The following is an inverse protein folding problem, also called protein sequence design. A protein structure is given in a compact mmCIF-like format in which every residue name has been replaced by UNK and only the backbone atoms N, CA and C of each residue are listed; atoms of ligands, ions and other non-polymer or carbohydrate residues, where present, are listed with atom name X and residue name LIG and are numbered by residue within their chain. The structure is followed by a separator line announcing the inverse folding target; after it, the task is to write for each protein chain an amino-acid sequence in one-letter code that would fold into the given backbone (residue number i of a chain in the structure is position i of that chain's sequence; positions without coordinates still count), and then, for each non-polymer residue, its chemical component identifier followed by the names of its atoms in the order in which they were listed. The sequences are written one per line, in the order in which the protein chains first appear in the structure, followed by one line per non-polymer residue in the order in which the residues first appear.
data_IF_457473873336
#
_entry.id   IF_457473873336
#
_cell.length_a   1.000
_cell.length_b   1.000
_cell.length_c   1.000
_cell.angle_alpha   90.00
_cell.angle_beta   90.00
_cell.angle_gamma   90.00
#
_symmetry.space_group_name_H-M   'P 1'
#
loop_
_entity.id
_entity.type
_entity.pdbx_description
1 polymer ?
#
# COMPACT_ATOMS: atom_id res chain seq x y z
N UNK A 1 11.21 -14.29 -0.59
CA UNK A 1 11.40 -15.12 -1.58
C UNK A 1 11.95 -14.67 -2.81
N UNK A 2 11.28 -14.25 -3.59
CA UNK A 2 11.74 -13.49 -5.08
C UNK A 2 13.03 -12.43 -5.22
N UNK A 3 12.72 -11.58 -3.87
CA UNK A 3 13.78 -10.57 -3.62
C UNK A 3 15.05 -11.35 -3.10
N UNK A 4 15.29 -11.98 -1.87
CA UNK A 4 16.32 -13.35 -2.09
C UNK A 4 17.37 -13.94 -3.40
N UNK A 5 16.52 -14.21 -4.19
CA UNK A 5 16.88 -14.74 -5.72
C UNK A 5 17.26 -13.73 -6.48
N UNK A 6 16.66 -12.31 -6.42
CA UNK A 6 17.66 -10.80 -6.91
C UNK A 6 18.83 -10.91 -6.66
N UNK A 7 18.99 -10.90 -4.86
CA UNK A 7 20.50 -11.07 -4.27
C UNK A 7 21.13 -11.71 -4.65
N UNK A 8 20.74 -13.25 -5.32
CA UNK A 8 21.64 -13.91 -5.57
C UNK A 8 21.90 -14.99 -4.73
N UNK A 9 21.30 -15.16 -3.84
CA UNK A 9 21.33 -16.05 -2.86
C UNK A 9 20.93 -17.30 -2.82
N UNK A 10 19.91 -17.79 -4.16
CA UNK A 10 19.52 -18.80 -4.68
C UNK A 10 19.01 -18.13 -6.30
N UNK A 11 19.57 -18.89 -7.41
CA UNK A 11 18.82 -18.67 -8.48
C UNK A 11 18.03 -19.89 -8.18
N UNK A 12 16.44 -19.27 -8.78
CA UNK A 12 15.32 -19.92 -9.08
C UNK A 12 15.66 -20.39 -10.49
N UNK A 13 16.47 -21.30 -10.89
CA UNK A 13 16.39 -22.29 -12.09
C UNK A 13 15.08 -23.37 -12.23
N UNK A 14 14.58 -23.33 -13.17
CA UNK A 14 13.95 -24.25 -13.52
C UNK A 14 14.60 -25.05 -13.93
N UNK A 15 14.51 -26.67 -13.67
CA UNK A 15 15.29 -27.65 -13.45
C UNK A 15 15.96 -27.79 -14.72
N UNK A 16 17.21 -28.03 -14.87
CA UNK A 16 17.75 -27.90 -16.06
C UNK A 16 17.47 -28.87 -16.77
N UNK A 17 17.22 -29.72 -16.51
CA UNK A 17 15.95 -30.71 -17.29
C UNK A 17 14.55 -30.01 -18.48
N UNK A 18 13.91 -29.27 -17.82
CA UNK A 18 13.07 -28.74 -18.38
C UNK A 18 13.12 -27.30 -19.49
N UNK A 19 14.41 -26.50 -18.95
CA UNK A 19 15.09 -25.56 -19.77
C UNK A 19 15.46 -26.05 -20.63
N UNK A 20 16.31 -26.94 -20.48
CA UNK A 20 17.09 -27.94 -21.93
C UNK A 20 15.87 -28.77 -23.04
N UNK A 21 14.87 -29.03 -22.17
CA UNK A 21 13.60 -29.74 -22.94
C UNK A 21 13.12 -28.08 -23.86
N UNK A 22 12.78 -27.43 -23.00
CA UNK A 22 11.86 -26.16 -24.08
C UNK A 22 13.01 -25.30 -24.60
N UNK A 23 14.16 -25.22 -24.44
CA UNK A 23 15.10 -24.44 -25.48
C UNK A 23 15.65 -25.39 -26.65
N UNK A 24 15.91 -27.14 -26.28
CA UNK A 24 16.19 -27.96 -27.46
C UNK A 24 14.94 -28.43 -28.20
N UNK A 25 13.45 -27.95 -27.67
CA UNK A 25 12.10 -28.03 -28.35
C UNK A 25 11.89 -26.75 -29.37
N UNK A 26 12.55 -25.75 -28.48
CA UNK A 26 12.25 -24.25 -29.31
C UNK A 26 13.33 -23.72 -30.11
N UNK A 27 14.59 -24.94 -30.11
CA UNK A 27 16.17 -24.56 -31.41
C UNK A 27 15.26 -25.69 -32.47
N UNK A 28 14.77 -26.75 -32.10
CA UNK A 28 14.31 -27.76 -33.20
C UNK A 28 12.77 -27.38 -33.87
N UNK A 29 12.21 -26.56 -32.99
CA UNK A 29 11.03 -26.19 -33.80
C UNK A 29 10.84 -24.74 -34.66
N UNK A 30 10.99 -24.91 -35.60
CA UNK A 30 10.89 -23.59 -36.41
C UNK A 30 9.99 -23.10 -36.76
N UNK A 31 9.05 -22.13 -36.05
CA UNK A 31 7.61 -21.71 -36.19
C UNK A 31 7.02 -20.26 -34.70
N UNK A 32 5.94 -20.67 -35.02
CA UNK A 32 4.92 -19.68 -34.26
C UNK A 32 5.48 -20.93 -32.77
N UNK A 33 4.97 -22.07 -32.56
CA UNK A 33 5.00 -22.61 -31.53
C UNK A 33 6.51 -22.03 -30.76
N UNK A 34 7.59 -21.70 -31.50
CA UNK A 34 9.04 -21.35 -30.83
C UNK A 34 8.74 -20.41 -29.83
N UNK A 35 8.00 -19.22 -31.03
CA UNK A 35 7.74 -17.76 -30.29
C UNK A 35 6.63 -17.99 -29.10
N UNK A 36 5.50 -18.60 -29.20
CA UNK A 36 4.58 -18.81 -28.49
C UNK A 36 5.50 -18.94 -26.91
N UNK A 37 6.61 -20.38 -27.06
CA UNK A 37 7.07 -20.66 -25.70
C UNK A 37 7.72 -19.83 -24.92
N UNK A 38 8.44 -18.79 -25.90
CA UNK A 38 9.54 -17.76 -25.22
C UNK A 38 8.94 -16.61 -25.09
N UNK A 39 7.81 -16.06 -25.82
CA UNK A 39 6.88 -15.23 -24.95
C UNK A 39 5.81 -15.64 -23.99
N UNK A 40 5.55 -16.98 -23.70
CA UNK A 40 5.18 -18.28 -22.60
C UNK A 40 5.82 -17.73 -21.55
N UNK A 41 7.25 -18.32 -21.48
CA UNK A 41 8.57 -18.04 -20.61
C UNK A 41 8.63 -16.32 -20.08
N UNK A 42 8.71 -15.66 -20.95
CA UNK A 42 9.01 -14.69 -20.67
C UNK A 42 7.61 -13.64 -19.30
N UNK A 43 6.50 -14.41 -20.04
CA UNK A 43 5.22 -13.39 -19.38
C UNK A 43 5.62 -14.47 -17.90
N UNK A 44 6.01 -15.16 -17.65
CA UNK A 44 5.44 -15.96 -16.28
C UNK A 44 7.31 -15.57 -15.39
N UNK A 45 8.39 -14.80 -16.09
CA UNK A 45 9.33 -14.87 -15.68
C UNK A 45 8.87 -12.61 -15.15
N UNK A 46 8.49 -11.83 -15.97
CA UNK A 46 7.23 -10.93 -15.64
C UNK A 46 6.32 -10.48 -14.51
N UNK A 47 5.42 -12.06 -14.85
CA UNK A 47 4.55 -12.10 -13.46
C UNK A 47 4.87 -12.26 -11.94
N UNK A 48 6.11 -12.35 -12.23
CA UNK A 48 6.67 -12.67 -10.68
C UNK A 48 6.68 -11.15 -10.01
N UNK A 49 7.31 -10.29 -10.98
CA UNK A 49 7.69 -8.74 -10.83
C UNK A 49 6.15 -7.82 -10.45
N UNK A 50 4.93 -8.33 -11.87
CA UNK A 50 4.07 -7.66 -11.54
C UNK A 50 2.89 -7.96 -10.96
N UNK A 51 3.13 -9.20 -9.59
CA UNK A 51 2.05 -9.81 -8.87
C UNK A 51 1.42 -8.76 -8.37
N UNK A 52 2.16 -7.82 -7.52
CA UNK A 52 1.83 -6.72 -6.45
C UNK A 52 0.85 -5.91 -7.14
N UNK A 53 0.79 -5.60 -8.47
CA UNK A 53 -0.19 -4.23 -8.88
C UNK A 53 -1.04 -5.08 -9.48
N UNK A 54 -0.56 -6.08 -10.04
CA UNK A 54 -1.84 -7.20 -10.36
C UNK A 54 -3.20 -7.87 -9.83
N UNK A 55 -2.67 -7.93 -8.03
CA UNK A 55 -3.34 -8.55 -7.31
C UNK A 55 -3.87 -7.18 -6.96
N UNK A 56 -2.94 -5.85 -6.73
CA UNK A 56 -4.18 -4.49 -6.32
C UNK A 56 -5.50 -4.50 -7.35
N UNK A 57 -5.34 -4.43 -8.93
CA UNK A 57 -6.15 -4.34 -9.58
C UNK A 57 -7.32 -4.91 -9.58
N UNK A 58 -7.43 -6.48 -9.10
CA UNK A 58 -7.93 -7.38 -8.85
C UNK A 58 -8.96 -7.20 -7.68
N UNK A 59 -8.18 -7.14 -6.46
CA UNK A 59 -8.85 -6.41 -5.51
C UNK A 59 -9.86 -5.10 -5.74
N UNK A 60 -9.31 -4.73 -6.09
CA UNK A 60 -10.13 -2.92 -6.91
C UNK A 60 -11.04 -3.63 -7.62
N UNK A 61 -11.28 -4.37 -8.30
CA UNK A 61 -12.20 -4.93 -9.25
C UNK A 61 -13.38 -5.71 -8.37
N UNK A 62 -12.79 -6.65 -7.15
CA UNK A 62 -13.59 -7.34 -6.60
C UNK A 62 -14.41 -6.51 -5.44
N UNK A 63 -13.84 -5.19 -4.66
CA UNK A 63 -14.61 -4.27 -4.12
C UNK A 63 -15.86 -2.96 -4.41
N UNK A 64 -14.85 -2.60 -5.91
CA UNK A 64 -15.67 -1.41 -6.74
C UNK A 64 -17.37 -2.23 -7.69
N UNK A 65 -16.85 -3.47 -7.63
CA UNK A 65 -17.51 -4.54 -9.12
C UNK A 65 -17.46 -3.07 -10.42
N UNK A 66 -16.41 -2.35 -10.40
CA UNK A 66 -16.32 -1.67 -11.70
C UNK A 66 -15.46 -2.14 -12.54
N UNK A 67 -16.03 -2.83 -13.92
CA UNK A 67 -14.61 -3.63 -14.23
C UNK A 67 -14.00 -2.40 -15.43
N UNK A 68 -14.44 -1.55 -15.47
CA UNK A 68 -13.63 -0.13 -16.86
C UNK A 68 -12.35 0.05 -16.26
N UNK A 69 -12.38 0.63 -14.82
CA UNK A 69 -10.88 0.65 -13.96
C UNK A 69 -10.07 -0.34 -14.26
N UNK A 70 -10.43 -1.59 -13.23
CA UNK A 70 -9.27 -2.76 -13.46
C UNK A 70 -8.64 -2.60 -15.29
N UNK A 71 -9.50 -3.19 -15.95
CA UNK A 71 -9.16 -3.25 -17.23
C UNK A 71 -8.74 -2.53 -18.12
N UNK A 72 -9.20 -0.61 -17.79
CA UNK A 72 -7.98 0.32 -18.66
C UNK A 72 -6.51 0.16 -17.52
N UNK A 73 -6.74 0.15 -16.47
CA UNK A 73 -5.11 -0.15 -15.72
C UNK A 73 -4.69 -1.57 -16.31
N UNK A 74 -5.10 -2.50 -16.82
CA UNK A 74 -4.18 -3.78 -17.20
C UNK A 74 -3.66 -3.30 -18.60
N UNK A 75 -4.70 -2.80 -19.19
CA UNK A 75 -4.34 -2.48 -20.78
C UNK A 75 -3.36 -1.38 -20.59
N UNK A 76 -3.87 -0.36 -20.03
CA UNK A 76 -2.06 0.44 -19.87
C UNK A 76 -0.95 -0.16 -19.46
N UNK A 77 -1.09 -1.04 -18.51
CA UNK A 77 0.52 -1.48 -18.29
C UNK A 77 0.71 -2.82 -18.93
N UNK A 78 0.01 -3.38 -19.91
CA UNK A 78 -0.10 -4.20 -20.90
C UNK A 78 1.04 -3.33 -22.01
N UNK A 79 0.56 -2.30 -22.48
CA UNK A 79 1.03 -1.55 -23.18
C UNK A 79 2.25 -0.73 -23.21
N UNK A 80 2.64 -0.54 -21.82
CA UNK A 80 3.60 0.14 -21.40
C UNK A 80 4.85 -0.81 -21.26
N UNK A 81 4.42 -2.12 -21.02
CA UNK A 81 5.68 -3.43 -21.35
C UNK A 81 5.32 -3.37 -22.91
N UNK A 82 4.36 -3.78 -23.57
CA UNK A 82 4.81 -4.15 -25.21
C UNK A 82 5.49 -3.06 -25.72
N UNK A 83 5.20 -1.88 -25.41
CA UNK A 83 6.08 -0.53 -25.82
C UNK A 83 7.58 -0.86 -26.24
N UNK A 84 8.54 -0.82 -25.04
CA UNK A 84 10.16 -1.00 -25.21
C UNK A 84 10.05 -2.50 -26.15
N UNK A 85 9.79 -3.29 -25.95
CA UNK A 85 9.79 -4.53 -26.43
C UNK A 85 9.30 -4.56 -28.27
N UNK A 86 8.58 -3.88 -28.59
CA UNK A 86 8.25 -3.68 -30.25
C UNK A 86 9.53 -2.73 -30.65
N UNK A 87 9.68 -1.65 -30.09
CA UNK A 87 10.62 -0.82 -30.53
C UNK A 87 11.99 -1.56 -30.31
N UNK A 88 12.53 -2.31 -29.80
CA UNK A 88 13.47 -3.26 -30.10
C UNK A 88 13.14 -3.94 -31.10
N UNK A 89 12.70 -4.50 -31.26
CA UNK A 89 12.13 -5.48 -32.28
C UNK A 89 11.87 -4.67 -33.51
N UNK A 90 11.60 -3.68 -34.09
CA UNK A 90 11.54 -2.57 -35.08
C UNK A 90 12.90 -1.93 -35.34
N UNK A 91 13.71 -1.57 -34.32
CA UNK A 91 15.04 -1.26 -34.55
C UNK A 91 16.30 -2.21 -33.75
N UNK A 92 16.47 -3.11 -34.43
CA UNK A 92 17.78 -4.09 -34.18
C UNK A 92 18.64 -3.72 -33.70
N UNK A 93 19.41 -2.45 -34.79
CA UNK A 93 20.73 -1.90 -34.48
C UNK A 93 20.87 -0.97 -32.93
N UNK A 94 19.74 -0.69 -32.10
CA UNK A 94 19.98 -0.23 -30.93
C UNK A 94 19.70 -1.55 -30.15
N UNK A 95 19.41 -2.50 -30.33
CA UNK A 95 19.74 -3.13 -29.35
C UNK A 95 21.06 -4.02 -29.72
N UNK A 96 21.73 -3.48 -30.68
CA UNK A 96 23.23 -3.73 -30.95
C UNK A 96 24.30 -2.84 -30.39
N UNK A 97 23.79 -1.37 -30.45
CA UNK A 97 24.63 -0.69 -29.79
C UNK A 97 24.32 -0.69 -28.04
N UNK A 98 23.10 -1.09 -27.67
CA UNK A 98 23.25 -1.14 -26.22
C UNK A 98 24.76 -1.94 -25.48
N UNK A 99 24.58 -1.02 -24.63
CA UNK A 99 26.30 -1.86 -23.75
C UNK A 99 26.02 -3.53 -23.73
N UNK A 100 26.97 -4.55 -24.08
CA UNK A 100 26.93 -5.71 -23.83
C UNK A 100 27.33 -5.82 -22.63
N UNK A 101 27.57 -5.35 -21.39
CA UNK A 101 27.95 -5.58 -19.99
C UNK A 101 26.92 -6.21 -19.59
N UNK A 102 26.41 -6.99 -18.54
CA UNK A 102 25.69 -7.78 -17.68
C UNK A 102 25.55 -6.81 -16.57
N UNK A 103 26.78 -5.76 -16.02
CA UNK A 103 26.26 -4.76 -14.91
C UNK A 103 25.44 -4.24 -15.05
N UNK A 104 24.56 -3.05 -15.86
CA UNK A 104 23.22 -3.00 -16.05
C UNK A 104 22.19 -3.68 -15.40
N UNK A 105 22.40 -4.99 -16.08
CA UNK A 105 21.17 -5.71 -16.09
C UNK A 105 20.99 -5.93 -14.61
N UNK A 106 22.27 -6.55 -14.14
CA UNK A 106 22.28 -6.87 -12.81
C UNK A 106 22.16 -5.30 -11.42
N UNK A 107 22.22 -4.37 -11.95
CA UNK A 107 21.97 -3.07 -11.09
C UNK A 107 20.31 -2.98 -11.00
N UNK A 108 19.62 -3.35 -11.99
CA UNK A 108 18.16 -3.26 -12.04
C UNK A 108 17.86 -4.47 -11.71
N UNK A 109 18.09 -5.66 -11.66
CA UNK A 109 17.80 -7.03 -10.79
C UNK A 109 17.57 -6.54 -9.48
N UNK A 110 18.72 -5.97 -8.60
CA UNK A 110 19.02 -5.78 -7.32
C UNK A 110 18.20 -4.63 -6.93
N UNK A 111 18.17 -3.59 -7.97
CA UNK A 111 17.17 -2.39 -7.55
C UNK A 111 15.95 -2.30 -7.44
N UNK A 112 15.25 -3.40 -8.25
CA UNK A 112 14.04 -4.16 -8.02
C UNK A 112 13.65 -5.30 -6.90
N UNK A 113 15.18 -5.57 -6.44
CA UNK A 113 15.01 -6.79 -5.54
C UNK A 113 14.62 -6.03 -3.96
N UNK A 114 15.00 -4.58 -3.84
CA UNK A 114 14.36 -3.78 -3.22
C UNK A 114 13.36 -3.80 -2.77
N UNK A 115 13.14 -2.73 -3.95
CA UNK A 115 11.76 -2.34 -4.09
C UNK A 115 10.86 -3.55 -3.68
N UNK A 116 10.88 -5.06 -4.02
CA UNK A 116 10.24 -5.94 -3.98
C UNK A 116 9.95 -6.08 -2.36
N UNK A 117 11.40 -5.80 -1.70
CA UNK A 117 11.28 -5.93 -0.43
C UNK A 117 10.59 -5.19 0.73
N UNK A 118 11.02 -3.96 0.15
CA UNK A 118 10.51 -2.48 0.81
C UNK A 118 8.56 -3.03 0.40
N UNK A 119 7.62 -3.47 -0.88
CA UNK A 119 6.38 -3.82 -1.08
C UNK A 119 5.98 -4.94 -0.17
N UNK A 120 7.09 -6.13 0.45
CA UNK A 120 6.38 -6.65 0.85
C UNK A 120 6.66 -6.54 2.61
N UNK A 121 7.43 -5.95 3.10
CA UNK A 121 7.32 -5.50 4.32
C UNK A 121 5.82 -4.90 4.36
N UNK A 122 5.44 -3.68 3.41
CA UNK A 122 4.22 -3.17 3.36
C UNK A 122 3.20 -3.67 3.29
N UNK A 123 2.77 -5.17 2.74
CA UNK A 123 1.70 -6.22 2.66
C UNK A 123 2.15 -6.62 3.41
N UNK A 124 2.72 -7.29 4.21
CA UNK A 124 3.13 -7.73 5.68
C UNK A 124 2.46 -6.95 7.16
N UNK A 125 2.84 -5.89 7.33
CA UNK A 125 2.34 -4.42 8.03
C UNK A 125 1.07 -4.90 7.88
N UNK A 126 0.52 -4.97 6.60
CA UNK A 126 -1.09 -4.90 6.71
C UNK A 126 -1.77 -5.83 7.14
N UNK A 127 -0.95 -6.90 7.02
CA UNK A 127 -1.60 -8.05 7.23
C UNK A 127 -1.54 -8.21 8.76
N UNK A 128 -0.17 -7.78 9.54
CA UNK A 128 -0.14 -7.80 10.67
C UNK A 128 -0.85 -7.46 11.90
N UNK A 129 -1.66 -5.66 11.18
CA UNK A 129 -2.23 -5.34 12.07
C UNK A 129 -3.79 -5.59 11.91
N UNK A 130 -4.22 -6.40 10.72
CA UNK A 130 -5.21 -6.71 10.25
C UNK A 130 -5.35 -8.00 11.31
N UNK A 131 -4.66 -8.86 11.31
CA UNK A 131 -4.81 -10.05 12.19
C UNK A 131 -4.55 -10.03 13.51
N UNK A 132 -4.02 -8.27 14.04
CA UNK A 132 -3.94 -8.21 15.61
C UNK A 132 -2.81 -8.71 16.03
N UNK A 133 -1.80 -9.07 15.06
CA UNK A 133 0.10 -9.66 15.90
C UNK A 133 0.91 -8.39 16.46
N UNK A 134 0.50 -7.44 15.98
CA UNK A 134 1.51 -6.11 16.20
C UNK A 134 3.02 -6.30 16.27
N UNK A 135 3.46 -6.98 15.13
CA UNK A 135 4.35 -7.44 15.26
C UNK A 135 5.61 -6.17 14.24
N UNK A 136 4.68 -5.64 13.72
CA UNK A 136 5.40 -4.33 12.26
C UNK A 136 4.59 -3.59 12.55
N UNK A 137 4.34 -2.94 13.75
CA UNK A 137 3.94 -1.37 13.96
C UNK A 137 4.70 -0.58 13.17
N UNK A 138 4.26 0.79 13.50
CA UNK A 138 4.82 1.87 12.53
C UNK A 138 5.89 2.13 12.55
N UNK A 139 6.92 2.18 13.70
CA UNK A 139 7.95 2.38 13.84
C UNK A 139 8.77 1.38 13.71
N UNK A 140 8.40 0.13 13.65
CA UNK A 140 9.39 -1.16 13.04
C UNK A 140 9.24 -1.02 11.68
N UNK A 141 8.07 -0.85 11.49
CA UNK A 141 8.13 -0.55 9.22
C UNK A 141 8.60 0.68 9.04
N UNK A 142 8.87 1.40 9.51
CA UNK A 142 9.79 2.44 9.07
C UNK A 142 10.97 2.09 9.21
N UNK A 143 11.77 1.82 10.51
CA UNK A 143 12.85 1.37 10.42
C UNK A 143 13.21 0.80 9.27
N UNK A 144 12.77 -0.83 8.92
CA UNK A 144 13.02 -1.18 8.25
C UNK A 144 12.99 -0.48 6.83
N UNK A 145 11.94 0.58 6.23
CA UNK A 145 11.87 0.79 4.95
C UNK A 145 13.27 2.09 5.13
N UNK A 146 13.55 2.77 6.26
CA UNK A 146 15.08 3.27 6.07
C UNK A 146 15.73 2.57 5.68
N UNK A 147 16.37 1.49 6.46
CA UNK A 147 17.47 0.78 6.16
C UNK A 147 17.29 -0.24 4.70
N UNK A 148 16.12 -1.10 4.51
CA UNK A 148 16.17 -1.04 2.99
C UNK A 148 16.36 0.04 1.83
N UNK A 149 15.77 1.21 1.88
CA UNK A 149 16.62 2.47 1.02
C UNK A 149 17.71 2.65 1.29
N UNK A 150 18.27 2.88 2.59
CA UNK A 150 19.58 3.18 2.87
C UNK A 150 20.64 2.35 2.34
N UNK A 151 20.35 1.02 2.25
CA UNK A 151 21.18 0.23 1.76
C UNK A 151 20.88 0.19 0.21
N UNK A 152 19.97 0.24 -0.38
CA UNK A 152 19.38 0.88 -1.79
C UNK A 152 20.56 1.54 -2.34
N UNK A 153 20.70 3.28 -1.30
CA UNK A 153 21.41 3.87 -1.94
C UNK A 153 22.38 3.45 -1.95
N UNK A 154 23.71 2.92 -1.24
CA UNK A 154 24.88 2.25 -0.63
C UNK A 154 24.99 1.42 -1.52
N UNK A 155 23.74 0.72 -2.49
CA UNK A 155 24.33 0.08 -3.26
C UNK A 155 24.71 0.64 -5.17
N UNK A 156 23.32 1.78 -5.16
CA UNK A 156 23.49 2.53 -6.36
C UNK A 156 25.16 3.30 -6.09
N UNK A 157 25.38 3.85 -5.09
CA UNK A 157 26.41 4.54 -5.26
C UNK A 157 28.00 3.49 -5.12
N UNK A 158 27.76 2.46 -5.27
CA UNK A 158 28.87 1.59 -5.73
C UNK A 158 29.70 0.94 -4.23
N UNK A 159 29.41 1.41 -2.97
CA UNK A 159 29.54 1.41 -1.60
C UNK A 159 29.67 -0.34 -1.22
N UNK A 160 28.01 -0.75 -1.52
CA UNK A 160 27.82 -2.67 -1.53
C UNK A 160 27.96 -3.24 -2.43
N UNK A 161 28.27 -4.24 -2.39
CA UNK A 161 28.67 -5.13 -3.98
C UNK A 161 27.94 -6.68 -3.30
N UNK A 162 27.13 -6.67 -4.42
CA UNK A 162 26.40 -8.50 -4.04
C UNK A 162 26.88 -9.57 -4.80
N UNK A 163 27.17 -10.76 -4.44
CA UNK A 163 27.78 -11.82 -5.11
C UNK A 163 27.39 -11.92 -6.74
N UNK A 164 25.92 -11.34 -6.67
CA UNK A 164 25.43 -11.17 -8.27
C UNK A 164 26.42 -10.43 -9.06
N UNK A 165 27.07 -9.50 -8.12
CA UNK A 165 27.71 -8.40 -9.29
C UNK A 165 29.05 -8.83 -10.18
N UNK A 166 29.31 -9.98 -9.59
CA UNK A 166 30.43 -10.81 -10.80
C UNK A 166 31.66 -10.71 -9.94
N UNK A 167 32.73 -11.60 -10.94
CA UNK A 167 34.09 -11.37 -9.79
C UNK A 167 34.65 -10.97 -10.92
N UNK A 168 35.52 -9.94 -11.01
CA UNK A 168 36.66 -9.66 -11.68
C UNK A 168 36.57 -7.89 -12.02
N UNK A 169 37.34 -7.45 -13.74
CA UNK A 169 37.41 -6.75 -13.86
C UNK A 169 36.29 -5.55 -14.32
N UNK A 170 35.06 -5.80 -14.11
CA UNK A 170 33.77 -4.98 -14.10
C UNK A 170 33.28 -4.29 -13.00
N UNK A 171 34.19 -5.22 -11.37
CA UNK A 171 33.77 -3.94 -10.47
C UNK A 171 34.89 -2.92 -10.19
N UNK A 172 35.46 -2.61 -11.21
CA UNK A 172 36.48 -1.14 -11.24
C UNK A 172 36.12 -0.50 -12.14
N UNK A 173 34.95 -0.67 -13.09
CA UNK A 173 34.54 0.69 -13.21
C UNK A 173 33.79 1.81 -12.70
N UNK A 174 33.66 2.90 -12.77
CA UNK A 174 33.30 3.72 -12.66
C UNK A 174 31.37 3.74 -12.58
N UNK A 175 30.41 3.94 -11.37
CA UNK A 175 28.97 3.64 -11.59
C UNK A 175 28.58 4.98 -12.53
N UNK A 176 27.36 4.49 -13.28
CA UNK A 176 26.98 5.63 -13.97
C UNK A 176 26.24 6.60 -13.44
N UNK A 177 26.69 8.08 -13.73
CA UNK A 177 25.95 8.80 -12.92
C UNK A 177 24.58 9.00 -12.65
N UNK A 178 24.06 8.55 -13.30
CA UNK A 178 22.39 8.21 -13.18
C UNK A 178 22.06 6.34 -11.95
N UNK A 179 22.60 5.97 -12.04
CA UNK A 179 22.91 4.89 -10.43
C UNK A 179 23.37 5.97 -9.12
N UNK A 180 24.57 6.58 -9.71
CA UNK A 180 25.24 7.83 -8.35
C UNK A 180 23.43 8.45 -7.93
N UNK A 181 22.62 9.43 -8.70
CA UNK A 181 22.00 10.31 -8.40
C UNK A 181 20.96 9.52 -7.99
N UNK A 182 20.48 7.96 -8.63
CA UNK A 182 19.68 7.20 -7.87
C UNK A 182 19.70 7.24 -6.56
N UNK A 183 21.22 6.39 -6.18
CA UNK A 183 21.78 6.45 -5.10
C UNK A 183 21.36 7.34 -3.91
N UNK A 184 21.79 8.75 -4.35
CA UNK A 184 21.33 10.30 -3.49
C UNK A 184 19.63 10.10 -3.10
N UNK A 185 19.29 10.38 -4.50
CA UNK A 185 17.57 10.55 -3.58
C UNK A 185 17.28 9.17 -2.81
N UNK A 186 17.72 7.54 -3.02
CA UNK A 186 17.35 7.12 -2.21
C UNK A 186 17.59 7.08 -0.61
N UNK A 187 19.03 7.56 -0.53
CA UNK A 187 19.38 7.99 0.82
C UNK A 187 18.64 9.16 1.56
N UNK A 188 18.64 10.03 0.68
CA UNK A 188 17.96 11.64 0.82
C UNK A 188 16.07 11.07 1.12
N UNK A 189 15.75 9.85 0.86
CA UNK A 189 14.82 9.38 0.75
C UNK A 189 14.59 8.49 2.41
N UNK A 190 15.57 7.78 2.47
CA UNK A 190 15.85 6.88 3.82
C UNK A 190 16.15 8.41 4.79
N UNK A 191 16.47 9.38 4.70
CA UNK A 191 16.88 10.34 5.84
C UNK A 191 15.26 10.92 5.78
N UNK A 192 14.66 11.38 5.17
CA UNK A 192 13.36 12.03 5.20
C UNK A 192 12.00 11.24 5.98
N UNK A 193 12.82 9.98 5.85
CA UNK A 193 11.69 9.00 7.28
C UNK A 193 12.34 9.48 8.44
N UNK A 194 13.21 9.75 8.69
CA UNK A 194 14.19 9.30 10.09
C UNK A 194 12.76 10.13 11.39
N UNK A 195 12.45 11.48 10.94
CA UNK A 195 11.71 12.07 11.83
C UNK A 195 10.44 11.41 12.06
N UNK A 196 9.79 10.31 11.28
CA UNK A 196 8.45 9.51 11.37
C UNK A 196 8.64 8.63 12.56
N UNK A 197 9.92 8.06 13.10
CA UNK A 197 10.49 7.68 14.29
C UNK A 197 9.98 7.97 15.35
N UNK A 198 10.01 9.66 15.37
CA UNK A 198 9.69 9.89 16.51
C UNK A 198 8.21 10.68 16.76
N UNK A 199 7.47 10.40 15.54
CA UNK A 199 6.03 10.38 15.54
C UNK A 199 5.46 11.72 14.29
N UNK A 200 6.23 11.84 13.39
CA UNK A 200 6.19 13.04 12.13
C UNK A 200 5.23 12.43 11.00
N UNK A 201 4.48 13.21 10.56
CA UNK A 201 3.27 12.02 9.78
C UNK A 201 3.83 11.80 7.88
N UNK A 202 4.77 12.25 7.98
CA UNK A 202 6.27 11.51 6.54
C UNK A 202 5.15 11.37 5.74
N UNK A 203 4.69 12.72 4.83
CA UNK A 203 4.17 12.99 4.25
C UNK A 203 3.90 12.10 2.49
N UNK A 204 4.83 12.40 2.03
CA UNK A 204 5.34 11.29 0.79
C UNK A 204 5.26 9.84 1.24
N UNK A 205 5.08 9.76 2.38
CA UNK A 205 5.25 8.04 2.67
C UNK A 205 4.01 7.20 3.05
N UNK A 206 3.18 8.86 3.91
CA UNK A 206 2.11 8.52 4.28
C UNK A 206 1.21 7.19 3.73
N UNK A 207 1.20 7.14 2.30
CA UNK A 207 0.20 6.23 1.44
C UNK A 207 0.57 4.76 1.80
N UNK A 208 1.97 4.58 2.04
CA UNK A 208 2.62 3.19 2.46
C UNK A 208 2.69 2.86 4.01
N UNK A 209 3.06 3.93 5.08
CA UNK A 209 3.51 3.64 6.20
C UNK A 209 1.76 3.27 7.26
N UNK A 210 2.16 2.06 7.97
CA UNK A 210 0.72 1.98 9.02
C UNK A 210 0.35 3.62 9.59
N UNK A 211 -0.60 2.80 9.95
CA UNK A 211 -1.80 4.49 10.87
C UNK A 211 -0.67 4.94 11.97
N UNK A 212 -0.72 6.24 12.57
CA UNK A 212 0.18 6.32 13.20
C UNK A 212 -0.22 6.39 14.41
N UNK A 213 -1.59 6.01 14.67
CA UNK A 213 -2.19 5.61 16.45
C UNK A 213 -1.56 3.85 16.69
N UNK A 214 -0.77 3.26 15.76
CA UNK A 214 0.27 1.69 15.78
C UNK A 214 1.87 2.15 16.50
N UNK A 215 1.78 3.28 16.43
CA UNK A 215 3.15 3.88 16.86
C UNK A 215 3.25 4.10 18.39
N UNK A 216 3.95 3.55 19.51
CA UNK A 216 4.32 3.43 20.57
C UNK A 216 5.12 4.67 21.52
N UNK A 217 5.68 5.37 20.75
CA UNK A 217 6.74 6.53 20.90
C UNK A 217 6.47 7.70 20.00
N UNK A 218 5.37 8.37 20.80
CA UNK A 218 5.24 10.12 19.63
C UNK A 218 5.65 10.98 20.78
N UNK A 219 6.11 12.18 20.29
CA UNK A 219 6.49 13.07 20.52
C UNK A 219 5.73 14.34 19.77
N UNK A 220 4.79 13.76 18.91
CA UNK A 220 3.84 15.30 18.31
C UNK A 220 2.53 15.07 19.28
N UNK A 221 2.62 15.65 20.63
CA UNK A 221 1.35 15.80 21.22
C UNK A 221 0.01 16.44 20.76
N UNK A 222 0.45 17.12 19.44
CA UNK A 222 -1.27 17.47 19.10
C UNK A 222 -1.99 16.38 18.04
N UNK A 223 -1.46 14.93 17.72
CA UNK A 223 -1.38 14.39 17.25
C UNK A 223 -3.16 13.70 17.26
N UNK A 224 -3.96 13.93 16.24
CA UNK A 224 -5.61 12.99 16.38
C UNK A 224 -5.18 11.66 16.56
N UNK A 225 -5.79 10.93 17.83
CA UNK A 225 -5.58 9.27 17.79
C UNK A 225 -7.07 8.71 18.11
N UNK A 226 -8.07 8.46 17.28
CA UNK A 226 -9.25 7.67 17.90
C UNK A 226 -9.32 7.07 19.26
N UNK A 227 -10.15 7.61 19.90
CA UNK A 227 -10.15 7.64 21.29
C UNK A 227 -10.86 6.14 21.78
N UNK A 228 -11.79 5.20 19.93
CA UNK A 228 -12.25 4.19 20.27
C UNK A 228 -12.26 3.76 19.16
N UNK A 229 -11.75 2.38 19.36
CA UNK A 229 -12.35 1.79 17.67
C UNK A 229 -13.40 0.46 17.82
N UNK A 230 -14.46 1.07 18.96
CA UNK A 230 -15.35 0.08 18.83
C UNK A 230 -16.68 1.26 18.86
N UNK A 231 -17.92 0.67 17.76
CA UNK A 231 -18.81 1.70 18.27
C UNK A 231 -19.70 1.96 19.28
N UNK A 232 -19.71 0.71 20.24
CA UNK A 232 -20.33 0.66 21.22
C UNK A 232 -20.09 1.26 22.02
N UNK A 233 -18.57 1.19 22.64
CA UNK A 233 -18.22 2.10 23.54
C UNK A 233 -17.86 3.55 23.23
N UNK A 234 -17.19 3.21 22.29
CA UNK A 234 -17.44 5.40 21.70
C UNK A 234 -18.47 5.59 21.75
N UNK A 235 -19.91 5.33 21.42
CA UNK A 235 -21.03 5.91 21.34
C UNK A 235 -21.40 6.04 22.74
N UNK A 236 -21.53 5.01 23.77
CA UNK A 236 -21.65 5.19 25.08
C UNK A 236 -20.51 6.09 25.70
N UNK A 237 -19.28 6.29 25.18
CA UNK A 237 -18.47 7.50 25.95
C UNK A 237 -19.01 9.13 25.49
N UNK A 238 -19.37 9.81 23.91
CA UNK A 238 -20.53 10.38 23.39
C UNK A 238 -21.59 11.05 24.47
N UNK A 239 -22.01 9.84 24.52
CA UNK A 239 -23.15 9.99 25.56
C UNK A 239 -22.45 10.78 27.21
N UNK A 240 -22.03 10.09 28.05
CA UNK A 240 -21.66 10.49 28.87
C UNK A 240 -20.89 11.49 28.91
N UNK A 241 -20.32 12.07 27.92
CA UNK A 241 -19.64 13.28 27.43
C UNK A 241 -20.61 14.33 27.00
N UNK A 242 -21.68 14.31 26.65
CA UNK A 242 -22.38 15.03 25.90
C UNK A 242 -22.07 15.79 25.00
N UNK A 243 -21.15 14.89 23.89
CA UNK A 243 -20.32 15.32 22.91
C UNK A 243 -20.73 14.96 21.52
N UNK A 244 -20.96 14.81 20.67
CA UNK A 244 -21.05 14.52 19.04
C UNK A 244 -19.96 13.38 18.22
N UNK A 245 -20.16 12.57 17.88
CA UNK A 245 -19.06 11.21 17.54
C UNK A 245 -19.08 11.59 15.83
N UNK A 246 -17.79 11.75 15.55
CA UNK A 246 -16.96 11.69 14.45
C UNK A 246 -16.40 10.60 14.41
N UNK A 247 -17.50 9.55 13.42
CA UNK A 247 -17.20 8.16 12.95
C UNK A 247 -16.23 8.62 12.02
N UNK A 248 -15.16 7.62 11.68
CA UNK A 248 -14.10 7.20 10.71
C UNK A 248 -14.97 5.81 9.99
N UNK A 249 -14.85 5.65 9.00
CA UNK A 249 -14.84 4.05 8.39
C UNK A 249 -13.17 4.07 7.86
N UNK A 250 -12.43 3.31 8.44
CA UNK A 250 -11.25 3.11 8.14
C UNK A 250 -11.36 1.80 7.52
N UNK A 251 -9.55 1.48 6.76
CA UNK A 251 -8.72 0.62 7.06
C UNK A 251 -7.20 0.10 7.03
N UNK A 252 -6.32 -0.60 7.33
CA UNK A 252 -5.08 -0.89 7.70
C UNK A 252 -4.78 -0.93 6.37
N UNK A 253 -5.30 -1.26 5.41
CA UNK A 253 -4.77 -1.11 3.90
C UNK A 253 -5.15 0.08 3.45
N UNK A 254 -5.67 0.97 3.94
CA UNK A 254 -6.86 1.72 3.25
C UNK A 254 -5.71 3.42 3.08
N UNK A 255 -5.21 3.37 1.28
CA UNK A 255 -4.32 4.58 1.04
C UNK A 255 -4.55 5.69 1.44
N UNK A 256 -5.74 5.96 0.74
CA UNK A 256 -7.03 7.58 0.92
C UNK A 256 -6.98 7.66 2.53
N UNK A 257 -6.89 6.52 3.23
CA UNK A 257 -6.99 6.82 4.74
C UNK A 257 -6.00 7.57 5.07
N UNK A 258 -4.66 6.77 4.83
CA UNK A 258 -3.66 7.47 5.49
C UNK A 258 -3.06 8.97 4.89
N UNK A 259 -3.54 8.81 3.78
CA UNK A 259 -3.34 10.35 3.13
C UNK A 259 -4.66 11.15 3.73
N UNK A 260 -5.54 11.34 3.94
CA UNK A 260 -6.06 12.18 4.75
C UNK A 260 -5.62 12.53 5.93
N UNK A 261 -5.49 11.48 7.09
CA UNK A 261 -4.34 11.36 8.29
C UNK A 261 -3.53 12.43 7.66
N UNK A 262 -2.39 12.31 6.89
CA UNK A 262 -1.32 12.78 7.03
C UNK A 262 -1.22 14.36 6.22
N UNK A 263 -2.74 14.57 5.48
CA UNK A 263 -2.38 15.68 4.79
C UNK A 263 -3.39 16.77 5.75
N UNK A 264 -4.77 16.08 6.15
CA UNK A 264 -5.66 16.93 6.75
C UNK A 264 -5.72 16.85 7.86
N UNK A 265 -5.70 15.81 8.63
CA UNK A 265 -5.69 15.79 10.50
C UNK A 265 -5.07 16.40 10.89
N UNK A 266 -3.24 16.43 10.22
CA UNK A 266 -2.19 17.20 11.04
C UNK A 266 -2.84 18.42 10.47
N UNK A 267 -3.24 19.14 10.44
CA UNK A 267 -3.84 20.56 10.24
C UNK A 267 -4.10 21.15 11.41
N UNK A 268 -3.92 22.15 12.81
CA UNK A 268 -3.91 22.31 13.61
C UNK A 268 -5.64 22.74 14.20
N UNK A 269 -6.05 23.51 12.94
CA UNK A 269 -7.49 23.74 13.07
C UNK A 269 -8.06 22.67 12.84
N UNK A 270 -8.43 21.55 12.16
CA UNK A 270 -9.02 20.18 12.02
C UNK A 270 -8.32 19.04 13.27
N UNK A 271 -6.92 19.53 13.92
CA UNK A 271 -6.85 18.31 15.30
C UNK A 271 -7.30 18.70 16.51
N UNK A 272 -7.47 20.02 16.19
CA UNK A 272 -8.25 20.53 17.64
C UNK A 272 -9.81 20.57 17.72
N UNK A 273 -10.37 20.64 16.38
CA UNK A 273 -11.74 20.18 16.41
C UNK A 273 -11.86 18.71 16.99
N UNK A 274 -11.54 18.02 16.50
CA UNK A 274 -10.94 16.17 16.42
C UNK A 274 -11.34 16.11 17.59
N UNK A 275 -10.19 16.84 18.43
CA UNK A 275 -9.46 16.36 19.78
C UNK A 275 -10.72 16.60 20.92
N UNK A 276 -11.25 18.36 20.65
CA UNK A 276 -11.85 18.71 21.36
C UNK A 276 -13.41 18.98 21.87
N UNK A 277 -13.88 19.00 20.19
CA UNK A 277 -15.07 19.32 20.16
C UNK A 277 -15.87 17.81 20.18
N UNK A 278 -15.40 16.34 19.26
CA UNK A 278 -15.87 15.58 18.69
C UNK A 278 -14.87 14.31 20.15
N UNK A 279 -16.16 13.25 20.34
CA UNK A 279 -15.19 12.05 19.86
C UNK A 279 -15.27 11.19 19.16
N UNK A 280 -14.04 10.80 18.56
CA UNK A 280 -13.13 10.07 17.68
C UNK A 280 -13.53 8.62 17.61
N UNK A 281 -14.55 7.95 16.74
CA UNK A 281 -14.55 6.67 16.92
C UNK A 281 -14.11 6.23 14.99
N UNK A 282 -12.67 5.78 15.12
CA UNK A 282 -12.26 4.54 14.17
C UNK A 282 -12.49 3.41 14.06
N UNK A 283 -13.47 3.14 13.00
CA UNK A 283 -13.70 1.63 12.51
C UNK A 283 -13.30 1.16 11.27
N UNK A 284 -12.08 0.10 11.49
CA UNK A 284 -11.54 -1.00 10.69
C UNK A 284 -12.19 -1.88 10.08
N UNK A 285 -12.52 -1.31 8.65
CA UNK A 285 -13.66 -2.60 7.82
C UNK A 285 -13.09 -3.90 7.34
N UNK A 286 -11.45 -3.76 7.48
CA UNK A 286 -10.77 -4.78 7.10
C UNK A 286 -9.93 -5.47 8.22
N UNK A 287 -10.38 -5.22 9.63
CA UNK A 287 -9.81 -6.21 10.71
C UNK A 287 -10.02 -7.56 10.41
N UNK A 288 -9.78 -8.39 10.23
CA UNK A 288 -9.71 -9.36 10.58
C UNK A 288 -9.44 -10.48 12.14
N UNK A 289 -9.64 -9.65 13.22
CA UNK A 289 -9.68 -10.77 14.17
C UNK A 289 -11.20 -11.00 14.37
N UNK A 290 -11.41 -12.10 14.97
CA UNK A 290 -13.09 -12.48 14.86
C UNK A 290 -13.61 -12.23 15.94
N UNK A 291 -14.75 -12.36 16.05
CA UNK A 291 -15.59 -11.74 17.00
C UNK A 291 -15.80 -12.79 17.88
N UNK A 292 -16.51 -12.62 18.99
CA UNK A 292 -16.30 -13.26 20.22
C UNK A 292 -17.88 -14.54 19.97
N UNK A 293 -18.84 -14.46 19.20
CA UNK A 293 -20.06 -15.07 18.50
C UNK A 293 -20.06 -14.23 17.26
N UNK A 294 -20.39 -15.42 16.00
CA UNK A 294 -20.58 -14.77 14.52
C UNK A 294 -21.97 -14.45 14.86
N UNK A 295 -22.19 -13.09 14.06
CA UNK A 295 -23.89 -12.49 14.01
C UNK A 295 -24.23 -12.89 12.65
N UNK A 296 -25.40 -12.96 13.00
CA UNK A 296 -26.17 -13.92 11.35
C UNK A 296 -26.95 -12.52 11.04
N UNK A 297 -26.87 -11.85 10.14
CA UNK A 297 -27.29 -10.58 9.44
C UNK A 297 -28.34 -11.16 8.39
N UNK A 298 -29.48 -10.52 7.87
CA UNK A 298 -30.63 -10.43 6.65
C UNK A 298 -29.32 -8.82 6.01
N UNK A 299 -28.98 -9.38 4.58
CA UNK A 299 -28.90 -7.47 3.71
C UNK A 299 -30.17 -7.42 3.27
N UNK A 300 -30.19 -6.41 2.50
CA UNK A 300 -31.11 -5.97 1.74
C UNK A 300 -31.52 -6.31 1.18
N UNK A 301 -30.62 -7.33 -0.06
CA UNK A 301 -31.10 -8.17 -0.94
C UNK A 301 -31.92 -9.61 -0.45
N UNK A 302 -32.23 -9.33 0.99
CA UNK A 302 -32.60 -10.60 1.68
C UNK A 302 -32.20 -11.94 2.18
N UNK A 303 -30.70 -11.82 1.74
CA UNK A 303 -29.73 -12.70 1.63
C UNK A 303 -29.28 -12.85 3.27
N UNK A 304 -29.21 -14.02 3.55
CA UNK A 304 -28.60 -14.27 4.89
C UNK A 304 -27.06 -14.34 4.77
N UNK A 305 -26.28 -13.01 5.68
CA UNK A 305 -24.98 -13.53 5.66
C UNK A 305 -24.37 -13.95 7.86
N UNK A 306 -23.68 -14.36 7.79
CA UNK A 306 -22.87 -14.46 8.91
C UNK A 306 -21.48 -13.29 8.66
N UNK A 307 -21.79 -12.39 9.95
CA UNK A 307 -20.52 -11.82 10.03
C UNK A 307 -19.48 -12.39 11.32
N UNK A 308 -17.91 -12.93 10.80
CA UNK A 308 -17.09 -13.48 11.25
C UNK A 308 -16.27 -12.38 12.24
N UNK A 309 -15.62 -11.55 11.18
CA UNK A 309 -14.57 -10.64 12.19
C UNK A 309 -15.03 -9.29 12.44
N UNK A 310 -14.33 -8.51 12.80
CA UNK A 310 -14.86 -7.42 13.43
C UNK A 310 -14.61 -6.43 12.30
N UNK A 311 -14.14 -6.67 11.53
CA UNK A 311 -13.71 -5.82 9.89
C UNK A 311 -15.35 -6.17 9.58
N UNK A 312 -16.33 -7.29 9.68
CA UNK A 312 -17.47 -7.79 8.58
C UNK A 312 -18.48 -6.43 9.51
N UNK A 313 -18.26 -6.56 10.75
CA UNK A 313 -18.88 -5.72 11.65
C UNK A 313 -19.17 -4.77 10.85
N UNK A 314 -18.20 -3.72 10.84
CA UNK A 314 -17.94 -2.41 10.76
C UNK A 314 -18.56 -2.52 9.56
N UNK A 315 -18.12 -3.05 7.94
CA UNK A 315 -18.72 -3.00 7.37
C UNK A 315 -20.15 -2.61 7.03
N UNK A 316 -21.01 -4.16 7.66
CA UNK A 316 -22.09 -4.08 7.82
C UNK A 316 -22.70 -3.21 8.35
N UNK A 317 -22.14 -2.23 9.05
CA UNK A 317 -23.11 -1.03 9.61
C UNK A 317 -22.55 -0.06 8.77
N UNK A 318 -21.79 0.31 7.99
CA UNK A 318 -21.37 1.39 6.88
C UNK A 318 -22.21 1.05 5.98
N UNK A 319 -22.78 -0.27 5.40
CA UNK A 319 -23.86 -0.30 4.26
C UNK A 319 -25.10 -0.36 4.59
N UNK A 320 -25.24 -0.57 5.73
CA UNK A 320 -27.02 -0.89 5.71
C UNK A 320 -27.03 0.17 6.54
N UNK A 321 -26.19 0.97 7.68
CA UNK A 321 -27.08 2.62 8.21
C UNK A 321 -26.47 3.57 7.21
N UNK A 322 -25.43 3.91 6.68
CA UNK A 322 -24.95 4.64 5.83
C UNK A 322 -25.11 4.69 4.46
N UNK A 323 -25.19 3.83 3.89
CA UNK A 323 -25.51 3.47 2.29
C UNK A 323 -24.35 3.42 1.61
N UNK A 324 -23.13 3.14 2.25
CA UNK A 324 -21.89 3.19 1.55
C UNK A 324 -21.00 2.22 1.88
N UNK A 325 -19.32 1.51 0.83
CA UNK A 325 -18.85 0.65 1.29
C UNK A 325 -17.12 1.61 0.78
N UNK A 326 -17.00 2.60 0.53
CA UNK A 326 -15.85 3.45 0.57
C UNK A 326 -14.96 3.98 1.72
N UNK A 327 -13.91 3.91 2.07
CA UNK A 327 -12.99 4.21 2.48
C UNK A 327 -11.93 5.26 1.97
N UNK A 328 -11.26 6.28 2.72
CA UNK A 328 -12.53 6.88 3.99
C UNK A 328 -13.99 7.52 3.43
N UNK A 329 -14.49 7.16 4.84
CA UNK A 329 -15.84 7.77 4.58
C UNK A 329 -16.14 8.32 6.09
N UNK A 330 -16.51 9.39 6.41
CA UNK A 330 -16.45 10.51 7.76
C UNK A 330 -18.14 10.64 7.70
N UNK A 331 -18.40 10.42 8.95
CA UNK A 331 -19.72 11.17 9.47
C UNK A 331 -19.96 11.74 10.85
N UNK A 332 -20.73 12.72 10.80
CA UNK A 332 -21.28 13.37 11.93
C UNK A 332 -22.44 12.63 12.70
N UNK A 333 -22.71 12.20 13.76
CA UNK A 333 -23.55 11.57 14.39
C UNK A 333 -24.15 12.11 15.51
N UNK A 334 -24.43 11.84 16.20
CA UNK A 334 -25.02 12.74 17.23
C UNK A 334 -25.23 10.72 18.59
N UNK A 335 -24.82 11.09 19.76
CA UNK A 335 -25.14 9.87 20.86
C UNK A 335 -25.83 8.51 20.62
N UNK A 336 -27.13 9.13 19.78
CA UNK A 336 -28.15 8.37 19.58
C UNK A 336 -28.26 7.53 18.30
N UNK A 337 -26.64 7.96 16.97
CA UNK A 337 -26.54 7.38 16.14
C UNK A 337 -26.88 8.05 14.61
N UNK A 338 -28.01 8.96 14.89
CA UNK A 338 -28.20 10.04 13.95
C UNK A 338 -27.31 10.44 13.33
N UNK A 339 -27.02 10.87 11.92
CA UNK A 339 -26.62 11.70 11.25
C UNK A 339 -26.90 13.16 11.51
N UNK A 340 -25.54 13.92 11.63
CA UNK A 340 -26.24 15.16 11.87
C UNK A 340 -25.91 15.97 10.85
N UNK A 341 -24.67 15.88 9.50
CA UNK A 341 -24.78 16.64 8.38
C UNK A 341 -24.73 15.30 7.54
N UNK A 342 -24.27 15.29 6.05
CA UNK A 342 -23.99 14.62 5.22
C UNK A 342 -22.53 14.09 5.68
N UNK A 343 -22.28 13.05 4.64
CA UNK A 343 -20.90 12.60 4.60
C UNK A 343 -19.90 13.16 3.98
N UNK A 344 -18.68 12.28 4.32
CA UNK A 344 -17.32 13.04 3.62
C UNK A 344 -16.87 11.83 3.26
N UNK A 345 -15.77 12.03 2.33
CA UNK A 345 -15.65 10.68 1.52
C UNK A 345 -13.66 11.66 1.54
N UNK A 346 -12.51 10.92 0.83
CA UNK A 346 -11.70 11.58 0.37
C UNK A 346 -11.36 12.74 -0.33
N UNK A 347 -11.00 13.75 0.14
CA UNK A 347 -10.49 15.09 -0.73
C UNK A 347 -10.07 15.47 0.26
N UNK A 348 -8.38 15.94 -0.33
CA UNK A 348 -7.40 16.53 0.53
C UNK A 348 -7.64 18.04 0.56
N UNK A 349 -8.80 18.57 0.80
CA UNK A 349 -9.32 20.09 1.19
C UNK A 349 -9.45 20.17 2.28
N UNK A 350 -8.83 20.94 3.48
CA UNK A 350 -8.94 21.48 5.02
C UNK A 350 -9.81 22.29 5.00
N UNK A 351 -10.03 23.61 4.07
CA UNK A 351 -11.49 24.33 4.53
C UNK A 351 -13.08 23.29 4.44
N UNK A 352 -12.99 22.79 3.65
CA UNK A 352 -13.70 21.62 2.96
C UNK A 352 -14.62 21.32 4.23
N UNK A 353 -13.37 20.51 4.95
CA UNK A 353 -13.07 19.40 5.92
C UNK A 353 -13.47 19.96 7.12
N UNK A 354 -13.27 21.02 7.39
CA UNK A 354 -13.55 22.00 8.55
C UNK A 354 -15.36 22.49 8.39
N UNK A 355 -15.59 23.27 6.98
CA UNK A 355 -17.04 23.06 7.22
C UNK A 355 -17.64 22.14 7.39
N UNK A 356 -17.38 20.94 6.93
CA UNK A 356 -18.40 19.74 7.48
C UNK A 356 -18.48 19.52 8.79
N UNK A 357 -17.31 19.54 9.52
CA UNK A 357 -17.16 19.61 10.53
C UNK A 357 -17.93 20.49 11.50
N UNK A 358 -17.78 21.75 11.34
CA UNK A 358 -18.91 22.76 12.09
C UNK A 358 -20.46 22.47 11.67
N UNK A 359 -20.57 22.25 10.49
CA UNK A 359 -22.24 21.59 10.01
C UNK A 359 -22.61 20.67 10.98
N UNK A 360 -21.52 19.61 11.62
CA UNK A 360 -22.54 18.60 12.49
C UNK A 360 -22.41 19.15 13.59
N UNK A 361 -21.32 20.22 14.13
CA UNK A 361 -21.39 20.96 15.51
C UNK A 361 -22.77 21.74 15.65
N UNK A 362 -23.01 22.19 14.71
CA UNK A 362 -24.26 23.50 14.94
C UNK A 362 -25.13 22.14 14.67
N UNK A 363 -25.54 21.74 13.90
CA UNK A 363 -26.48 20.49 14.26
C UNK A 363 -27.14 19.68 15.28
N UNK A 364 -25.77 19.68 15.97
CA UNK A 364 -25.78 19.01 17.19
C UNK A 364 -25.61 20.15 18.51
N UNK A 365 -25.92 21.39 18.33
CA UNK A 365 -26.35 22.21 19.15
C UNK A 365 -27.66 22.86 19.18
N UNK A 366 -28.06 22.81 17.98
CA UNK A 366 -30.17 22.86 17.19
C UNK A 366 -30.82 21.61 17.92
N UNK A 367 -30.11 20.87 18.32
CA UNK A 367 -30.89 19.50 19.49
C UNK A 367 -31.02 20.23 20.29
#
# INVERSE_FOLDING_TARGET
MFALSFFGMFEIKLPSKWSNAVDNKANKTSGLVSIFLMAFTLALVSFSCTGPIIGFLLVDFATSGNFWGPAIGMLGFALALALPFTLFAMFPSWLKSAPKSGGWMNILKVTLGFIELAFACKFFSVADLAYGWHLMDREVFLCLWIAIFGLLGLYLIGRLKFQSDGTGEELTKPMPVICIMGGLISIAFAIYMLPGLWGAPCKAVSAFAPPMNTQDFNLNTKEVRAAYTDYEQGMAAAAAAGKPVFLDFTGFGCVNCRKMEAAVWTDPSVADKLNKDYVLISLFVDDKRPLPEPIEVTEATGEKRTLRTIGDKWSYLQRHKFGSNTQPFYVCVDPQGNALSGSFSYKEDVPAFIDFLNGGLSKFKEK
#
